data_IF_421929012287
#
_entry.id   IF_421929012287
#
_cell.length_a   1.000
_cell.length_b   1.000
_cell.length_c   1.000
_cell.angle_alpha   90.00
_cell.angle_beta   90.00
_cell.angle_gamma   90.00
#
_symmetry.space_group_name_H-M   'P 1'
#
loop_
_entity.id
_entity.type
_entity.pdbx_description
1 polymer ?
#
# COMPACT_ATOMS: atom_id res chain seq x y z
N UNK A 1 -28.74 -1.73 67.84
CA UNK A 1 -29.45 -0.57 67.23
C UNK A 1 -28.70 0.23 67.11
N UNK A 2 -28.49 0.84 65.90
CA UNK A 2 -28.16 2.08 65.25
C UNK A 2 -28.48 2.15 63.65
N UNK A 3 -29.14 3.52 63.66
CA UNK A 3 -29.74 3.74 62.49
C UNK A 3 -28.54 4.40 61.40
N UNK A 4 -27.69 3.90 59.95
CA UNK A 4 -28.95 4.54 59.30
C UNK A 4 -28.08 6.28 58.63
N UNK A 5 -27.77 6.36 57.67
CA UNK A 5 -27.47 7.78 56.57
C UNK A 5 -26.11 8.61 56.64
N UNK A 6 -25.46 8.31 55.70
CA UNK A 6 -25.02 9.73 55.00
C UNK A 6 -24.53 9.45 53.81
N UNK A 7 -25.21 9.03 52.30
CA UNK A 7 -25.10 8.32 51.01
C UNK A 7 -25.34 9.89 50.60
N UNK A 8 -24.17 11.26 50.16
CA UNK A 8 -24.59 12.21 49.70
C UNK A 8 -24.02 13.16 48.97
N UNK A 9 -22.37 13.57 49.87
CA UNK A 9 -21.60 14.52 49.31
C UNK A 9 -20.45 13.93 48.43
N UNK A 10 -19.89 12.85 48.21
CA UNK A 10 -19.11 11.90 47.32
C UNK A 10 -19.49 12.14 45.86
N UNK A 11 -20.22 12.26 45.48
CA UNK A 11 -20.59 12.11 43.83
C UNK A 11 -20.63 13.12 43.50
N UNK A 12 -20.19 14.65 44.02
CA UNK A 12 -20.65 15.60 43.14
C UNK A 12 -19.23 16.76 42.80
N UNK A 13 -18.25 15.93 44.00
CA UNK A 13 -16.79 16.54 43.46
C UNK A 13 -15.79 15.64 42.25
N UNK A 14 -16.60 14.72 41.72
CA UNK A 14 -15.81 13.86 41.28
C UNK A 14 -16.50 13.81 39.75
N UNK A 15 -17.20 14.75 39.57
CA UNK A 15 -18.10 14.83 38.55
C UNK A 15 -17.82 16.19 37.58
N UNK A 16 -17.10 17.04 38.31
CA UNK A 16 -16.15 18.35 37.71
C UNK A 16 -14.58 18.59 37.42
N UNK A 17 -13.76 17.44 37.69
CA UNK A 17 -12.91 17.10 36.52
C UNK A 17 -13.04 16.23 35.23
N UNK A 18 -14.17 15.53 35.14
CA UNK A 18 -13.73 14.58 33.60
C UNK A 18 -14.58 15.51 32.25
N UNK A 19 -14.95 16.66 32.51
CA UNK A 19 -15.39 17.47 31.27
C UNK A 19 -14.53 18.31 30.59
N UNK A 20 -13.15 18.48 31.05
CA UNK A 20 -12.17 19.82 30.44
C UNK A 20 -10.81 19.31 29.97
N UNK A 21 -11.03 18.79 29.50
CA UNK A 21 -9.72 17.89 28.07
C UNK A 21 -9.90 17.22 27.30
N UNK A 22 -11.41 17.70 26.47
CA UNK A 22 -11.89 17.22 25.06
C UNK A 22 -11.94 18.66 24.55
N UNK A 23 -10.87 18.94 24.15
CA UNK A 23 -10.33 19.72 23.27
C UNK A 23 -8.88 20.16 22.78
N UNK A 24 -8.25 19.14 22.59
CA UNK A 24 -7.00 19.38 22.31
C UNK A 24 -7.14 19.04 21.03
N UNK A 25 -7.21 19.67 20.03
CA UNK A 25 -7.46 19.26 18.71
C UNK A 25 -6.13 18.92 17.89
N UNK A 26 -6.34 18.07 17.55
CA UNK A 26 -4.56 17.49 16.72
C UNK A 26 -4.55 18.83 16.10
N UNK A 27 -3.68 19.53 16.41
CA UNK A 27 -2.41 20.39 15.98
C UNK A 27 -1.61 19.70 15.58
N UNK A 28 -1.23 19.21 13.99
CA UNK A 28 -0.19 18.46 13.74
C UNK A 28 0.79 19.74 14.18
N UNK A 29 1.70 20.18 14.33
CA UNK A 29 2.98 21.05 14.04
C UNK A 29 3.18 20.73 12.41
N UNK A 30 2.37 22.11 12.18
CA UNK A 30 3.25 22.04 10.16
C UNK A 30 4.63 21.80 10.40
N UNK A 31 4.70 20.22 10.26
CA UNK A 31 6.60 20.34 10.06
C UNK A 31 7.03 21.31 8.86
N UNK A 32 7.62 22.37 9.38
CA UNK A 32 8.50 23.28 8.70
C UNK A 32 8.86 22.73 6.94
N UNK A 33 8.35 23.08 5.95
CA UNK A 33 8.24 22.87 4.23
C UNK A 33 9.77 22.84 4.35
N UNK A 34 10.63 23.46 5.12
CA UNK A 34 12.24 24.03 4.83
C UNK A 34 13.06 22.98 5.44
N UNK A 35 12.91 21.80 5.89
CA UNK A 35 13.72 20.79 5.62
C UNK A 35 14.78 20.53 5.14
N UNK A 36 16.18 20.38 5.13
CA UNK A 36 17.06 20.68 4.05
C UNK A 36 16.89 19.00 3.72
N UNK A 37 17.03 19.00 2.12
CA UNK A 37 16.76 17.98 1.34
C UNK A 37 18.05 16.89 1.65
N UNK A 38 18.72 16.65 2.32
CA UNK A 38 19.66 16.31 2.57
C UNK A 38 19.50 15.27 4.45
N UNK A 39 18.54 16.42 4.75
CA UNK A 39 17.77 15.79 6.37
C UNK A 39 16.57 14.78 5.32
N UNK A 40 16.20 15.17 4.68
CA UNK A 40 15.13 14.19 3.99
C UNK A 40 15.74 12.86 3.90
N UNK A 41 17.16 13.15 3.19
CA UNK A 41 17.64 11.58 2.27
C UNK A 41 18.41 10.65 3.61
N UNK A 42 18.88 11.10 4.64
CA UNK A 42 19.01 10.56 5.34
C UNK A 42 17.61 10.11 6.40
N UNK A 43 17.14 10.42 6.50
CA UNK A 43 15.48 10.04 7.29
C UNK A 43 15.48 9.03 6.44
N UNK A 44 14.99 8.63 4.98
CA UNK A 44 14.82 7.70 4.43
C UNK A 44 15.58 6.43 4.32
N UNK A 45 16.90 7.04 4.42
CA UNK A 45 18.44 5.94 4.68
C UNK A 45 18.17 4.96 6.00
N UNK A 46 17.79 6.07 6.79
CA UNK A 46 17.36 5.75 8.61
C UNK A 46 15.75 5.09 8.14
N UNK A 47 15.32 5.40 7.59
CA UNK A 47 13.98 4.19 8.02
C UNK A 47 14.24 2.94 6.71
N UNK A 48 14.83 3.02 6.01
CA UNK A 48 15.46 1.47 5.05
C UNK A 48 16.03 0.77 5.90
N UNK A 49 17.33 1.23 6.97
CA UNK A 49 17.73 0.30 7.78
C UNK A 49 16.83 -0.09 8.46
N UNK A 50 16.29 0.24 9.35
CA UNK A 50 15.11 0.29 10.33
C UNK A 50 14.40 -1.13 10.21
N UNK A 51 13.76 -0.92 8.73
CA UNK A 51 13.20 -1.78 8.02
C UNK A 51 13.87 -3.25 7.71
N UNK A 52 14.95 -3.25 6.85
CA UNK A 52 15.80 -4.20 6.96
C UNK A 52 16.42 -5.15 8.44
N UNK A 53 16.55 -4.15 9.24
CA UNK A 53 16.46 -4.67 10.53
C UNK A 53 15.35 -5.36 11.13
N UNK A 54 14.25 -5.06 10.85
CA UNK A 54 12.93 -5.82 11.41
C UNK A 54 13.10 -6.99 10.50
N UNK A 55 13.28 -6.87 8.93
CA UNK A 55 13.04 -7.82 8.26
C UNK A 55 14.08 -9.07 9.00
N UNK A 56 14.91 -9.03 9.29
CA UNK A 56 16.32 -9.69 9.56
C UNK A 56 15.26 -10.49 10.83
N UNK A 57 15.17 -9.68 12.04
CA UNK A 57 14.69 -10.24 13.07
C UNK A 57 13.52 -11.20 12.94
N UNK A 58 12.32 -10.77 12.02
CA UNK A 58 11.50 -11.64 11.67
C UNK A 58 12.26 -12.80 11.46
N UNK A 59 13.14 -12.56 10.69
CA UNK A 59 13.04 -14.00 9.64
C UNK A 59 14.05 -14.96 10.77
N UNK A 60 15.25 -14.78 11.85
CA UNK A 60 15.51 -14.92 12.96
C UNK A 60 14.21 -15.45 13.55
N UNK A 61 13.29 -14.88 13.75
CA UNK A 61 11.96 -15.60 15.08
C UNK A 61 10.92 -16.50 13.83
N UNK A 62 11.00 -16.10 12.81
CA UNK A 62 10.37 -17.53 11.73
C UNK A 62 11.23 -18.67 12.19
N UNK A 63 12.50 -18.47 11.89
CA UNK A 63 13.17 -19.76 11.96
C UNK A 63 13.21 -20.54 13.49
N UNK A 64 13.26 -20.00 14.30
CA UNK A 64 13.35 -20.11 15.33
C UNK A 64 11.60 -21.10 16.00
N UNK A 65 11.05 -20.67 15.01
CA UNK A 65 9.22 -21.18 15.59
C UNK A 65 9.58 -22.75 14.99
N UNK A 66 10.23 -22.89 13.85
CA UNK A 66 10.31 -24.01 13.12
C UNK A 66 10.77 -25.37 14.65
N UNK A 67 11.35 -24.83 15.55
CA UNK A 67 11.81 -25.45 16.63
C UNK A 67 10.54 -25.66 18.00
N UNK A 68 9.41 -25.44 17.25
CA UNK A 68 8.64 -25.32 18.47
C UNK A 68 7.39 -25.82 18.13
N UNK A 69 6.65 -26.97 19.04
CA UNK A 69 5.28 -27.34 18.90
C UNK A 69 4.63 -26.82 18.20
N UNK A 70 4.39 -25.56 18.70
CA UNK A 70 2.95 -24.76 17.89
C UNK A 70 3.91 -23.55 16.98
N UNK A 71 4.33 -24.09 16.07
CA UNK A 71 4.66 -23.48 14.95
C UNK A 71 3.98 -22.61 13.94
N UNK A 72 2.92 -22.98 14.03
CA UNK A 72 1.62 -21.87 13.27
C UNK A 72 1.24 -20.31 14.05
N UNK A 73 1.36 -20.45 15.65
CA UNK A 73 1.12 -19.86 16.54
C UNK A 73 2.08 -18.83 16.62
N UNK A 74 3.59 -19.16 16.73
CA UNK A 74 4.65 -18.85 16.77
C UNK A 74 5.04 -17.99 15.58
N UNK A 75 4.62 -18.45 14.09
CA UNK A 75 4.81 -17.83 12.96
C UNK A 75 3.82 -16.65 12.89
N UNK A 76 2.67 -16.86 13.70
CA UNK A 76 1.63 -15.98 13.53
C UNK A 76 2.26 -14.24 14.17
N UNK A 77 2.47 -15.04 15.34
CA UNK A 77 2.95 -13.70 16.55
C UNK A 77 4.43 -13.02 16.03
N UNK A 78 5.47 -13.80 15.64
CA UNK A 78 6.43 -13.00 14.87
C UNK A 78 6.04 -12.34 13.87
N UNK A 79 4.89 -12.52 12.77
CA UNK A 79 4.70 -11.83 11.99
C UNK A 79 3.63 -10.34 12.15
N UNK A 80 2.99 -10.91 13.28
CA UNK A 80 2.15 -9.33 14.00
C UNK A 80 3.39 -8.58 14.43
N UNK A 81 4.22 -9.18 15.31
CA UNK A 81 5.35 -8.09 16.05
C UNK A 81 6.25 -7.24 15.17
N UNK A 82 6.52 -8.41 13.54
CA UNK A 82 7.04 -7.15 12.50
C UNK A 82 6.21 -5.88 12.12
N UNK A 83 4.81 -6.69 12.34
CA UNK A 83 3.97 -5.50 11.09
C UNK A 83 3.52 -4.15 12.27
N UNK A 84 4.08 -4.40 13.90
CA UNK A 84 3.65 -3.71 15.11
C UNK A 84 4.88 -2.59 14.55
N UNK A 85 6.23 -3.45 14.22
CA UNK A 85 7.64 -2.78 14.32
C UNK A 85 7.40 -1.68 13.05
N UNK A 86 7.15 -2.44 12.16
CA UNK A 86 6.72 -1.25 10.72
C UNK A 86 5.70 -0.06 10.73
N UNK A 87 4.77 0.19 11.21
CA UNK A 87 3.69 0.58 11.25
C UNK A 87 4.62 1.88 11.46
N UNK A 88 4.61 2.08 12.52
CA UNK A 88 5.63 3.67 12.70
C UNK A 88 6.28 4.24 11.84
N UNK A 89 7.33 3.14 11.23
CA UNK A 89 7.73 3.44 9.87
C UNK A 89 7.12 4.04 8.52
N UNK A 90 6.09 2.86 8.00
CA UNK A 90 5.35 3.15 7.51
C UNK A 90 4.79 4.46 7.29
N UNK A 91 4.02 4.96 9.14
CA UNK A 91 3.39 6.70 8.52
C UNK A 91 4.27 7.45 8.31
N UNK A 92 6.17 7.30 8.76
CA UNK A 92 6.82 8.35 8.68
C UNK A 92 7.01 8.54 7.09
N UNK A 93 7.19 7.12 6.54
CA UNK A 93 7.44 7.36 4.89
C UNK A 93 5.93 8.01 4.62
N UNK A 94 5.01 7.73 4.58
CA UNK A 94 3.90 8.60 3.87
C UNK A 94 3.78 10.57 4.28
N UNK A 95 4.29 10.49 5.63
CA UNK A 95 4.56 11.71 5.80
C UNK A 95 5.77 12.88 4.89
N UNK A 96 6.76 12.06 4.65
CA UNK A 96 7.66 12.41 3.85
C UNK A 96 7.48 12.28 2.64
N UNK A 97 6.46 11.65 1.87
CA UNK A 97 5.91 11.35 0.25
C UNK A 97 4.80 12.61 0.35
N UNK A 98 4.48 12.94 1.56
CA UNK A 98 3.43 14.30 1.35
C UNK A 98 4.22 15.80 1.46
N UNK A 99 4.93 15.19 2.35
CA UNK A 99 6.10 16.87 1.87
C UNK A 99 6.32 16.72 0.97
N UNK A 100 7.34 15.68 -0.02
CA UNK A 100 7.44 15.72 -1.44
C UNK A 100 6.69 16.01 -2.36
N UNK A 101 5.08 15.86 -2.78
CA UNK A 101 4.74 16.09 -2.89
C UNK A 101 4.10 17.06 -3.02
N UNK A 102 3.93 17.87 -1.79
CA UNK A 102 3.51 19.53 -1.53
C UNK A 102 4.76 20.31 -1.99
N UNK A 103 5.72 20.26 -2.01
CA UNK A 103 7.14 20.93 -2.53
C UNK A 103 7.41 20.62 -4.04
N UNK A 104 7.00 19.55 -4.56
CA UNK A 104 6.90 19.68 -6.04
C UNK A 104 5.58 20.13 -6.85
N UNK A 105 4.54 20.34 -5.97
CA UNK A 105 3.53 21.07 -6.17
C UNK A 105 3.61 22.72 -6.15
N UNK A 106 4.12 23.07 -4.83
CA UNK A 106 4.79 24.70 -4.81
C UNK A 106 5.74 24.92 -5.99
N UNK A 107 6.65 24.39 -6.05
CA UNK A 107 7.42 24.57 -7.24
C UNK A 107 6.98 24.59 -8.64
N UNK A 108 6.33 23.66 -9.20
CA UNK A 108 5.34 23.86 -10.12
C UNK A 108 4.87 25.16 -10.00
N UNK A 109 4.48 25.58 -9.30
CA UNK A 109 3.27 26.68 -9.32
C UNK A 109 4.05 27.96 -9.34
N UNK A 110 5.49 27.68 -8.41
CA UNK A 110 6.75 29.16 -9.02
C UNK A 110 6.95 28.76 -10.31
N UNK A 111 7.12 27.93 -10.74
CA UNK A 111 7.75 28.03 -12.72
C UNK A 111 6.14 28.40 -13.66
N UNK A 112 5.28 27.97 -13.06
CA UNK A 112 4.00 28.35 -14.23
C UNK A 112 4.00 30.31 -13.74
N UNK A 113 3.91 31.04 -12.52
CA UNK A 113 3.97 32.17 -12.20
C UNK A 113 5.25 32.69 -12.69
N UNK A 114 6.68 32.20 -12.83
CA UNK A 114 8.19 32.69 -13.08
C UNK A 114 7.50 32.99 -14.96
N UNK A 115 7.30 32.08 -16.07
CA UNK A 115 6.70 32.08 -16.84
C UNK A 115 5.36 33.12 -17.39
N UNK A 116 4.57 33.27 -16.19
CA UNK A 116 3.33 34.50 -16.44
C UNK A 116 3.88 35.79 -16.69
N UNK A 117 4.64 35.72 -15.34
CA UNK A 117 5.49 37.13 -15.62
C UNK A 117 6.23 37.41 -16.62
N UNK A 118 7.17 36.69 -16.90
CA UNK A 118 8.14 36.76 -17.50
C UNK A 118 7.32 37.15 -19.58
N UNK A 119 5.87 36.69 -19.48
CA UNK A 119 5.21 36.47 -20.30
C UNK A 119 4.01 38.16 -20.45
N UNK A 120 4.53 38.50 -19.14
CA UNK A 120 3.43 40.23 -18.74
C UNK A 120 4.57 40.88 -18.80
N UNK A 121 5.73 40.65 -18.84
CA UNK A 121 6.97 42.21 -19.11
C UNK A 121 6.90 42.72 -20.00
N UNK A 122 6.65 44.42 -19.99
CA UNK A 122 6.64 44.54 -21.53
C UNK A 122 8.16 44.46 -22.15
N UNK A 123 8.13 44.03 -23.47
CA UNK A 123 9.75 44.44 -24.31
C UNK A 123 10.04 45.65 -23.57
N UNK A 124 11.71 45.54 -23.61
CA UNK A 124 12.28 46.58 -22.87
C UNK A 124 12.61 47.71 -23.49
N UNK A 125 12.05 49.12 -23.26
CA UNK A 125 11.87 50.25 -24.17
C UNK A 125 13.51 50.46 -24.89
N UNK A 126 13.32 50.78 -25.96
CA UNK A 126 14.66 51.16 -26.70
C UNK A 126 15.31 50.63 -27.83
N UNK A 127 14.12 49.20 -27.72
CA UNK A 127 14.35 48.48 -28.75
C UNK A 127 12.90 48.23 -29.48
N UNK A 128 12.77 49.36 -31.03
CA UNK A 128 11.67 49.38 -31.52
C UNK A 128 11.77 47.79 -32.74
N UNK A 129 11.60 46.81 -32.26
CA UNK A 129 11.52 45.73 -33.14
C UNK A 129 9.85 45.83 -33.20
N UNK A 130 9.79 45.94 -34.19
CA UNK A 130 8.47 45.33 -34.96
C UNK A 130 8.33 43.94 -34.62
N UNK A 131 7.43 43.55 -33.70
CA UNK A 131 7.16 42.86 -33.58
C UNK A 131 6.46 41.97 -34.55
N UNK A 132 7.87 41.39 -35.20
CA UNK A 132 8.14 40.49 -36.52
C UNK A 132 6.74 39.22 -36.30
N UNK A 133 5.60 39.46 -37.18
CA UNK A 133 4.69 38.61 -37.30
C UNK A 133 5.50 37.31 -37.45
N UNK A 134 5.60 36.48 -36.07
CA UNK A 134 6.25 34.99 -36.70
C UNK A 134 6.03 34.80 -38.12
N UNK A 135 7.43 34.69 -38.72
CA UNK A 135 6.80 34.33 -40.47
C UNK A 135 6.18 33.02 -39.88
N UNK A 136 4.79 33.62 -41.26
CA UNK A 136 3.73 32.15 -41.22
C UNK A 136 4.57 30.69 -41.47
N UNK A 137 5.28 30.90 -42.47
CA UNK A 137 6.23 29.77 -42.87
C UNK A 137 6.72 28.77 -41.66
N UNK A 138 7.36 29.75 -41.04
CA UNK A 138 8.53 28.98 -39.72
C UNK A 138 7.13 28.86 -38.83
N UNK A 139 6.25 29.50 -38.58
CA UNK A 139 4.85 28.62 -37.44
C UNK A 139 4.73 27.72 -37.93
N UNK A 140 4.26 27.84 -39.16
CA UNK A 140 3.97 26.27 -39.95
C UNK A 140 5.09 25.40 -40.23
N UNK A 141 6.20 25.50 -40.13
CA UNK A 141 7.06 24.18 -40.46
C UNK A 141 7.45 23.94 -38.24
N UNK A 142 6.97 25.03 -37.62
CA UNK A 142 6.89 24.18 -36.13
C UNK A 142 6.22 23.38 -36.08
N UNK A 143 4.54 23.64 -35.95
CA UNK A 143 3.15 23.09 -36.15
C UNK A 143 3.69 21.77 -36.69
N UNK A 144 4.03 21.56 -38.02
CA UNK A 144 4.68 20.45 -38.83
C UNK A 144 5.12 19.19 -38.08
N UNK A 145 6.89 19.97 -37.56
CA UNK A 145 6.93 19.00 -36.13
C UNK A 145 6.83 18.89 -35.35
N UNK A 146 5.93 19.31 -34.66
CA UNK A 146 4.95 19.45 -33.25
C UNK A 146 3.73 17.85 -33.50
N UNK A 147 3.54 18.01 -34.95
CA UNK A 147 2.11 17.17 -35.50
C UNK A 147 3.16 15.73 -35.47
N UNK A 148 4.17 16.19 -36.30
CA UNK A 148 5.39 14.62 -36.50
C UNK A 148 5.70 13.92 -35.13
N UNK A 149 5.74 15.14 -34.58
CA UNK A 149 6.52 14.04 -32.66
C UNK A 149 5.25 13.50 -32.38
N UNK A 150 3.99 14.23 -32.35
CA UNK A 150 2.78 13.67 -31.64
C UNK A 150 2.38 12.13 -32.11
N UNK A 151 2.39 12.48 -33.60
CA UNK A 151 1.97 11.27 -34.97
C UNK A 151 3.40 9.96 -34.25
N UNK A 152 4.36 10.45 -33.63
CA UNK A 152 5.19 9.13 -33.68
C UNK A 152 5.13 8.91 -32.52
N UNK A 153 4.96 9.69 -31.22
CA UNK A 153 4.99 9.25 -29.87
C UNK A 153 3.42 8.79 -29.78
N UNK A 154 2.18 8.59 -30.41
CA UNK A 154 1.46 7.90 -30.93
C UNK A 154 1.24 6.69 -31.28
N UNK A 155 1.79 6.56 -32.38
CA UNK A 155 2.28 5.50 -32.71
C UNK A 155 2.96 4.27 -31.88
N UNK A 156 3.87 5.12 -31.04
CA UNK A 156 5.18 4.20 -30.34
C UNK A 156 4.47 3.79 -28.45
N UNK A 157 3.45 4.43 -28.45
CA UNK A 157 1.89 4.34 -27.86
C UNK A 157 1.45 3.18 -27.91
N UNK A 158 1.16 3.11 -29.44
CA UNK A 158 -0.39 2.00 -29.82
C UNK A 158 1.07 0.80 -29.61
N UNK A 159 1.59 0.77 -30.49
CA UNK A 159 2.84 -0.10 -30.58
C UNK A 159 3.10 -1.46 -29.05
N UNK A 160 3.65 -0.10 -28.31
CA UNK A 160 3.54 -0.70 -26.82
C UNK A 160 2.70 -1.15 -26.34
N UNK A 161 1.28 -1.04 -26.51
CA UNK A 161 -0.01 -1.45 -25.70
C UNK A 161 -0.37 -2.95 -26.52
N UNK A 162 -0.29 -3.02 -27.82
CA UNK A 162 -0.30 -3.80 -29.03
C UNK A 162 0.49 -5.08 -28.07
N UNK A 163 1.75 -4.45 -28.02
CA UNK A 163 2.96 -5.65 -27.38
C UNK A 163 2.24 -6.03 -25.99
N UNK A 164 2.05 -5.42 -25.37
CA UNK A 164 1.22 -5.73 -24.26
C UNK A 164 0.53 -6.43 -23.99
N UNK A 165 -0.60 -6.16 -24.85
CA UNK A 165 -1.78 -7.01 -25.50
C UNK A 165 -1.98 -8.59 -25.62
N UNK A 166 -0.98 -8.59 -26.41
CA UNK A 166 -0.45 -10.02 -26.98
C UNK A 166 0.62 -10.56 -26.10
N UNK A 167 1.28 -10.09 -25.14
CA UNK A 167 1.97 -10.77 -24.34
C UNK A 167 1.12 -11.30 -23.44
N UNK A 168 -0.38 -10.62 -22.62
CA UNK A 168 -1.01 -11.03 -22.10
C UNK A 168 -2.04 -11.96 -22.18
N UNK A 169 -2.63 -11.95 -23.65
CA UNK A 169 -3.36 -13.17 -24.65
C UNK A 169 -2.57 -14.22 -24.23
N UNK A 170 -1.16 -14.25 -24.67
CA UNK A 170 -0.23 -15.54 -24.71
C UNK A 170 -0.20 -16.00 -23.68
N UNK A 171 -0.01 -15.19 -22.01
CA UNK A 171 0.13 -15.85 -21.06
C UNK A 171 -1.34 -16.04 -20.82
N UNK A 172 -2.10 -15.95 -20.91
CA UNK A 172 -3.72 -16.02 -20.79
C UNK A 172 -3.63 -17.89 -21.43
N UNK A 173 -3.32 -17.93 -23.00
CA UNK A 173 -3.32 -18.99 -23.94
C UNK A 173 -2.82 -20.14 -22.54
N UNK A 174 -1.88 -20.03 -22.32
CA UNK A 174 -1.17 -20.95 -21.52
C UNK A 174 -1.43 -21.13 -20.04
N UNK A 175 -1.57 -20.27 -19.80
CA UNK A 175 -1.96 -20.19 -18.49
C UNK A 175 -3.76 -21.01 -17.83
N UNK A 176 -4.38 -20.54 -18.23
CA UNK A 176 -5.99 -20.43 -18.12
C UNK A 176 -6.23 -22.00 -18.53
N UNK A 177 -5.99 -22.73 -19.43
CA UNK A 177 -6.19 -24.45 -19.86
C UNK A 177 -5.19 -25.22 -18.60
N UNK A 178 -4.04 -24.72 -18.21
CA UNK A 178 -3.35 -25.63 -17.34
C UNK A 178 -4.12 -25.29 -15.63
N UNK A 179 -4.35 -24.09 -15.63
CA UNK A 179 -5.30 -23.94 -14.10
C UNK A 179 -6.61 -24.54 -14.38
N UNK A 180 -7.04 -25.12 -15.35
CA UNK A 180 -8.53 -25.92 -15.35
C UNK A 180 -8.48 -27.30 -15.45
N UNK A 181 -7.19 -27.44 -15.91
CA UNK A 181 -6.70 -28.97 -15.77
C UNK A 181 -5.97 -29.45 -14.36
N UNK A 182 -5.62 -28.86 -13.78
CA UNK A 182 -5.07 -28.76 -12.57
C UNK A 182 -5.87 -28.88 -11.32
N UNK A 183 -7.19 -27.56 -11.74
CA UNK A 183 -8.41 -27.71 -11.06
C UNK A 183 -9.48 -28.97 -11.00
N UNK A 184 -9.79 -30.03 -12.35
CA UNK A 184 -10.34 -31.00 -12.86
C UNK A 184 -9.44 -32.25 -12.12
N UNK A 185 -8.17 -32.10 -12.06
CA UNK A 185 -7.54 -33.47 -11.78
C UNK A 185 -7.86 -33.25 -9.62
N UNK A 186 -7.23 -32.04 -8.77
CA UNK A 186 -7.87 -32.04 -7.94
C UNK A 186 -9.83 -32.52 -7.62
N UNK A 187 -10.40 -31.88 -8.62
CA UNK A 187 -12.11 -32.98 -8.39
C UNK A 187 -11.78 -33.92 -8.48
N UNK A 188 -11.20 -34.77 -9.73
CA UNK A 188 -11.12 -36.46 -9.31
C UNK A 188 -10.70 -36.67 -8.16
N UNK A 189 -9.52 -36.51 -7.80
CA UNK A 189 -8.79 -36.86 -6.60
C UNK A 189 -9.66 -37.19 -5.54
N UNK A 190 -10.28 -35.77 -5.35
CA UNK A 190 -11.52 -35.49 -4.06
C UNK A 190 -11.97 -36.26 -4.02
N UNK A 191 -12.61 -37.05 -5.37
CA UNK A 191 -13.52 -38.26 -5.56
C UNK A 191 -13.25 -39.10 -5.70
N UNK A 192 -12.04 -39.63 -5.71
CA UNK A 192 -11.67 -41.12 -5.73
C UNK A 192 -11.19 -41.21 -4.02
N UNK A 193 -10.49 -40.58 -3.92
CA UNK A 193 -10.11 -40.26 -1.90
C UNK A 193 -11.53 -40.49 -1.06
N UNK A 194 -13.13 -39.41 -1.65
CA UNK A 194 -14.22 -40.12 -0.57
C UNK A 194 -14.52 -41.50 -0.96
N UNK A 195 -14.38 -41.83 -2.38
CA UNK A 195 -14.84 -43.60 -2.66
C UNK A 195 -14.39 -44.06 -1.92
N UNK A 196 -12.68 -43.81 -1.77
CA UNK A 196 -11.47 -45.32 -1.16
C UNK A 196 -12.48 -45.11 0.73
N UNK A 197 -12.03 -43.66 1.10
CA UNK A 197 -13.07 -44.21 2.45
C UNK A 197 -14.22 -44.57 2.54
N UNK A 198 -15.04 -44.21 1.90
CA UNK A 198 -16.55 -44.54 1.98
C UNK A 198 -16.15 -46.41 1.58
N UNK A 199 -15.22 -46.78 0.37
CA UNK A 199 -15.25 -48.17 0.25
C UNK A 199 -14.64 -48.96 1.82
N UNK A 200 -13.62 -48.43 2.67
CA UNK A 200 -12.50 -48.73 3.68
C UNK A 200 -14.01 -48.74 4.68
N UNK A 201 -14.62 -47.97 4.76
CA UNK A 201 -15.88 -47.86 5.96
C UNK A 201 -16.74 -48.80 5.40
N UNK A 202 -17.54 -49.15 4.65
CA UNK A 202 -17.91 -50.00 3.84
C UNK A 202 -17.40 -51.61 4.45
N UNK A 203 -16.08 -51.78 3.79
CA UNK A 203 -15.52 -53.29 4.54
C UNK A 203 -15.20 -53.36 5.65
N UNK A 204 -14.63 -52.44 6.69
CA UNK A 204 -14.64 -52.61 8.20
C UNK A 204 -15.77 -52.90 8.99
N UNK A 205 -16.71 -52.12 8.15
CA UNK A 205 -18.28 -52.60 8.90
C UNK A 205 -18.88 -53.91 8.33
N UNK A 206 -18.73 -53.94 7.19
CA UNK A 206 -18.71 -55.74 7.02
C UNK A 206 -18.18 -56.50 7.65
N UNK A 207 -16.72 -56.57 8.31
CA UNK A 207 -16.04 -56.66 9.05
C UNK A 207 -16.27 -56.97 10.81
N UNK A 208 -17.64 -55.97 10.81
CA UNK A 208 -17.53 -56.05 12.19
C UNK A 208 -17.18 -55.32 13.05
N UNK A 209 -16.38 -54.26 12.08
CA UNK A 209 -15.13 -53.04 13.19
C UNK A 209 -16.80 -52.18 13.78
N UNK A 210 -16.56 -51.74 14.62
CA UNK A 210 -17.11 -50.83 15.42
C UNK A 210 -16.25 -49.48 15.07
N UNK A 211 -17.14 -48.38 14.25
CA UNK A 211 -16.63 -47.10 14.41
C UNK A 211 -16.56 -46.74 15.59
N UNK A 212 -15.14 -45.66 15.88
CA UNK A 212 -14.46 -45.22 16.73
C UNK A 212 -16.11 -43.90 17.44
N UNK A 213 -16.47 -43.95 18.39
CA UNK A 213 -17.37 -43.11 19.40
C UNK A 213 -16.91 -41.78 18.93
N UNK A 214 -17.31 -40.95 18.87
CA UNK A 214 -17.68 -39.26 18.53
C UNK A 214 -17.05 -38.83 20.18
N UNK A 215 -15.78 -37.62 19.61
CA UNK A 215 -15.39 -36.78 20.29
C UNK A 215 -16.29 -36.80 21.19
N UNK A 216 -16.06 -36.50 22.98
CA UNK A 216 -16.91 -35.53 23.73
C UNK A 216 -17.09 -33.93 23.71
N UNK A 217 -18.28 -33.34 23.33
CA UNK A 217 -17.91 -31.77 23.23
C UNK A 217 -17.37 -31.09 24.34
N UNK A 218 -16.37 -30.14 23.57
CA UNK A 218 -15.56 -29.03 23.84
C UNK A 218 -16.32 -28.52 25.31
N UNK A 219 -15.19 -28.10 26.23
CA UNK A 219 -15.93 -27.69 27.59
C UNK A 219 -16.00 -26.46 27.50
#
# INVERSE_FOLDING_TARGET
MSALRHTGLGARLLALVLCASVAAAYAQPAADSDAPEDGIRAERSHIQQQRAAIAQQRAREEKACYQRFAVEDCLRDARKRARQAEAPLRQRELELNDLERKRKAAERLREIEKKQSDAAKPPPAGQGTVRKKPDPAAQQQQRARDAEHRAQDARAHQQSQAAQQERRARADTEQVPRERARYAEKQRDAQEHRARLEKKRAENAAAGHKSAAPLPPAP
#
